data_IF_367183954875
#
_entry.id   IF_367183954875
#
_cell.length_a   1.000
_cell.length_b   1.000
_cell.length_c   1.000
_cell.angle_alpha   90.00
_cell.angle_beta   90.00
_cell.angle_gamma   90.00
#
_symmetry.space_group_name_H-M   'P 1'
#
loop_
_entity.id
_entity.type
_entity.pdbx_description
1 polymer ?
#
# COMPACT_ATOMS: atom_id res chain seq x y z
N UNK A 1 -19.58 -1.85 17.72
CA UNK A 1 -18.86 -1.64 16.84
C UNK A 1 -18.50 -0.28 16.31
N UNK A 2 -19.78 1.03 16.92
CA UNK A 2 -19.23 2.27 16.71
C UNK A 2 -18.18 3.03 17.58
N UNK A 3 -18.05 2.94 18.47
CA UNK A 3 -16.60 3.14 19.38
C UNK A 3 -15.52 3.21 18.88
N UNK A 4 -15.21 1.89 18.15
CA UNK A 4 -13.90 1.54 18.08
C UNK A 4 -13.23 2.22 16.69
N UNK A 5 -13.97 2.25 15.51
CA UNK A 5 -13.61 2.71 14.49
C UNK A 5 -13.40 4.65 15.13
N UNK A 6 -14.61 5.16 15.59
CA UNK A 6 -14.40 6.14 16.00
C UNK A 6 -13.23 6.53 16.54
N UNK A 7 -12.00 5.64 17.31
CA UNK A 7 -11.32 6.23 18.31
C UNK A 7 -9.99 6.00 17.48
N UNK A 8 -10.48 5.42 15.99
CA UNK A 8 -9.10 5.64 15.57
C UNK A 8 -9.26 6.70 14.48
N UNK A 9 -10.52 7.15 13.78
CA UNK A 9 -10.62 8.64 13.38
C UNK A 9 -10.23 10.10 14.41
N UNK A 10 -10.80 9.58 15.67
CA UNK A 10 -10.09 10.59 16.99
C UNK A 10 -8.78 10.70 17.40
N UNK A 11 -7.78 9.46 16.55
CA UNK A 11 -6.56 9.72 17.51
C UNK A 11 -5.45 10.69 16.19
N UNK A 12 -4.88 11.44 16.76
CA UNK A 12 -4.14 12.31 15.98
C UNK A 12 -2.81 11.77 15.50
N UNK A 13 -2.58 10.61 15.58
CA UNK A 13 -1.65 9.70 14.76
C UNK A 13 -2.20 9.32 13.57
N UNK A 14 -3.49 9.16 13.40
CA UNK A 14 -4.35 8.62 12.01
C UNK A 14 -3.70 9.86 10.97
N UNK A 15 -4.48 11.23 11.79
CA UNK A 15 -4.42 12.25 10.91
C UNK A 15 -2.62 12.41 10.34
N UNK A 16 -1.92 12.41 11.64
CA UNK A 16 -0.42 12.06 11.30
C UNK A 16 0.00 11.75 9.89
N UNK A 17 -0.26 10.15 9.58
CA UNK A 17 -0.12 9.21 8.83
C UNK A 17 -0.69 9.88 7.54
N UNK A 18 -1.78 9.76 7.45
CA UNK A 18 -2.79 10.71 6.55
C UNK A 18 -1.59 12.11 5.54
N UNK A 19 -0.60 12.85 6.79
CA UNK A 19 -0.24 13.86 5.82
C UNK A 19 0.90 13.27 5.21
N UNK A 20 1.48 12.71 6.38
CA UNK A 20 2.73 11.96 5.50
C UNK A 20 2.84 11.11 4.25
N UNK A 21 1.63 10.34 4.44
CA UNK A 21 1.37 9.72 2.94
C UNK A 21 1.05 10.99 1.86
N UNK A 22 -0.21 11.63 2.07
CA UNK A 22 -0.26 12.72 1.14
C UNK A 22 0.88 13.24 0.27
N UNK A 23 2.23 13.17 1.07
CA UNK A 23 3.31 14.24 0.98
C UNK A 23 3.72 13.68 -0.17
N UNK A 24 3.65 12.25 -0.74
CA UNK A 24 3.76 11.55 -2.03
C UNK A 24 2.91 11.56 -3.44
N UNK A 25 1.38 11.76 -3.08
CA UNK A 25 0.89 12.15 -4.60
C UNK A 25 1.58 13.28 -4.85
N UNK A 26 0.99 14.46 -3.36
CA UNK A 26 1.28 16.07 -3.49
C UNK A 26 2.57 16.20 -4.82
N UNK A 27 3.85 15.84 -4.31
CA UNK A 27 5.19 15.34 -4.98
C UNK A 27 4.94 15.07 -6.55
N UNK A 28 3.92 13.80 -6.70
CA UNK A 28 3.78 13.43 -7.88
C UNK A 28 2.62 14.20 -8.78
N UNK A 29 2.09 15.10 -8.07
CA UNK A 29 0.93 16.18 -8.90
C UNK A 29 1.69 17.30 -9.50
N UNK A 30 2.32 17.81 -8.60
CA UNK A 30 3.60 18.97 -8.74
C UNK A 30 4.83 18.54 -9.71
N UNK A 31 5.62 17.31 -9.80
CA UNK A 31 6.05 16.91 -10.99
C UNK A 31 5.25 17.11 -11.97
N UNK A 32 3.94 16.07 -12.47
CA UNK A 32 3.18 15.93 -13.08
C UNK A 32 2.32 17.28 -13.94
N UNK A 33 2.42 18.41 -12.84
CA UNK A 33 2.39 19.78 -13.45
C UNK A 33 3.51 20.69 -14.39
N UNK A 34 4.58 20.53 -13.66
CA UNK A 34 5.40 20.67 -14.32
C UNK A 34 6.58 20.68 -15.28
N UNK A 35 6.12 18.76 -15.68
CA UNK A 35 5.99 18.03 -16.81
C UNK A 35 5.00 18.71 -17.97
N UNK A 36 4.09 19.23 -17.54
CA UNK A 36 2.73 19.49 -18.81
C UNK A 36 3.51 20.73 -19.14
N UNK A 37 3.54 21.50 -18.34
CA UNK A 37 4.41 23.12 -18.20
C UNK A 37 5.22 23.03 -20.12
N UNK A 38 6.12 22.07 -19.34
CA UNK A 38 7.12 22.35 -20.42
C UNK A 38 7.13 21.38 -21.57
N UNK A 39 6.51 20.10 -21.37
CA UNK A 39 5.95 19.01 -22.65
C UNK A 39 5.62 19.84 -23.97
N UNK A 40 5.98 20.13 -24.86
CA UNK A 40 5.49 20.37 -26.43
C UNK A 40 4.54 19.50 -27.02
N UNK A 41 3.29 19.04 -25.96
CA UNK A 41 2.40 18.20 -26.77
C UNK A 41 2.21 18.76 -28.24
N UNK A 42 2.77 17.61 -28.39
CA UNK A 42 3.01 17.30 -30.10
C UNK A 42 1.89 16.02 -30.35
N UNK A 43 0.89 15.78 -30.62
CA UNK A 43 0.26 14.79 -31.00
C UNK A 43 0.80 13.84 -32.07
N UNK A 44 1.05 14.36 -33.00
CA UNK A 44 1.94 13.70 -34.27
C UNK A 44 3.67 13.12 -33.63
N UNK A 45 3.86 13.08 -32.95
CA UNK A 45 5.55 12.95 -32.39
C UNK A 45 5.70 12.31 -30.69
N UNK A 46 5.65 11.07 -30.44
CA UNK A 46 6.36 10.43 -28.86
C UNK A 46 5.48 10.32 -27.87
N UNK A 47 4.28 11.75 -27.74
CA UNK A 47 3.56 11.77 -26.60
C UNK A 47 2.37 11.17 -25.86
N UNK A 48 2.23 10.05 -27.17
CA UNK A 48 1.47 9.12 -26.81
C UNK A 48 1.44 8.14 -25.39
N UNK A 49 2.30 8.36 -25.16
CA UNK A 49 2.81 7.73 -23.56
C UNK A 49 2.39 8.61 -22.53
N UNK A 50 2.04 9.60 -22.37
CA UNK A 50 1.90 10.69 -21.34
C UNK A 50 0.04 11.00 -21.09
N UNK A 51 0.37 9.52 -20.29
CA UNK A 51 -1.50 9.79 -20.04
C UNK A 51 -1.85 9.17 -18.11
N UNK A 52 -2.72 9.62 -17.69
CA UNK A 52 -3.12 9.38 -16.22
C UNK A 52 -2.79 8.10 -15.71
N UNK A 53 -2.67 6.84 -16.83
CA UNK A 53 -2.43 5.73 -16.37
C UNK A 53 -0.65 5.40 -16.51
N UNK A 54 -0.27 6.18 -17.16
CA UNK A 54 1.98 6.19 -17.19
C UNK A 54 2.12 7.54 -16.17
N UNK A 55 1.17 8.03 -16.16
CA UNK A 55 1.97 8.81 -14.67
C UNK A 55 1.33 9.17 -13.28
N UNK A 56 0.75 7.95 -12.80
CA UNK A 56 0.14 7.49 -11.92
C UNK A 56 1.15 6.94 -10.80
N UNK A 57 1.08 7.85 -9.84
CA UNK A 57 2.48 7.41 -8.50
C UNK A 57 2.71 5.89 -8.24
N UNK A 58 2.22 4.87 -8.95
CA UNK A 58 2.30 3.64 -9.30
C UNK A 58 2.65 3.12 -10.42
N UNK A 59 3.28 3.98 -11.47
CA UNK A 59 3.71 3.35 -12.76
C UNK A 59 4.46 4.57 -12.88
N UNK A 60 5.21 5.47 -12.02
CA UNK A 60 6.43 6.25 -11.98
C UNK A 60 7.74 5.93 -13.07
N UNK A 61 8.17 6.92 -13.49
CA UNK A 61 9.01 6.46 -14.58
C UNK A 61 10.80 7.26 -13.75
N UNK A 62 11.32 6.25 -12.95
CA UNK A 62 12.25 6.80 -12.47
C UNK A 62 12.70 8.14 -11.83
N UNK A 63 11.44 8.85 -11.09
CA UNK A 63 11.63 10.36 -10.13
C UNK A 63 11.21 9.56 -8.59
N UNK A 64 10.91 8.26 -8.61
CA UNK A 64 10.89 7.58 -7.26
C UNK A 64 10.33 7.68 -6.44
N UNK A 65 9.69 8.94 -6.24
CA UNK A 65 8.68 8.81 -4.67
C UNK A 65 8.10 7.49 -4.80
N UNK A 66 7.05 7.78 -5.88
CA UNK A 66 6.16 6.05 -5.75
C UNK A 66 7.05 4.90 -4.69
N UNK A 67 8.26 4.48 -5.56
CA UNK A 67 8.97 3.94 -5.28
C UNK A 67 9.25 3.77 -3.21
N UNK A 68 9.99 4.77 -2.64
CA UNK A 68 9.68 5.27 -1.53
C UNK A 68 8.38 5.22 -0.87
N UNK A 69 7.27 5.39 -1.59
CA UNK A 69 5.88 5.32 -0.65
C UNK A 69 5.81 3.99 -0.43
N UNK A 70 5.99 2.95 -1.49
CA UNK A 70 5.49 1.71 -1.55
C UNK A 70 6.79 0.56 -0.45
N UNK A 71 8.22 1.49 -0.33
CA UNK A 71 9.28 1.24 0.57
C UNK A 71 8.24 1.21 2.18
N UNK A 72 8.03 2.90 2.70
CA UNK A 72 8.09 3.24 3.35
C UNK A 72 6.17 2.99 4.16
N UNK A 73 5.43 2.34 3.30
CA UNK A 73 4.03 2.08 3.45
C UNK A 73 3.83 1.39 4.20
N UNK A 74 4.77 0.26 5.16
CA UNK A 74 4.08 -0.73 6.18
C UNK A 74 4.06 0.00 7.06
N UNK A 75 5.24 0.92 7.65
CA UNK A 75 4.87 2.37 8.74
C UNK A 75 4.33 2.48 8.24
N UNK A 76 3.94 3.78 7.52
CA UNK A 76 2.82 4.68 7.28
C UNK A 76 1.32 4.62 7.80
N UNK A 77 1.25 2.99 7.46
CA UNK A 77 -0.13 2.66 7.98
C UNK A 77 -0.31 1.59 9.10
N UNK A 78 0.75 1.46 9.66
CA UNK A 78 0.72 0.64 11.12
C UNK A 78 0.55 2.11 12.41
N UNK A 79 1.45 3.41 12.03
CA UNK A 79 0.84 4.25 13.20
C UNK A 79 -0.30 4.30 13.79
N UNK A 80 -1.18 4.49 13.03
CA UNK A 80 -2.70 4.93 13.55
C UNK A 80 -3.08 3.33 14.62
N UNK A 81 -2.93 2.15 13.77
CA UNK A 81 -2.98 0.96 14.57
C UNK A 81 -2.23 1.11 15.44
N UNK A 82 -0.69 0.44 16.19
CA UNK A 82 0.00 0.63 16.98
C UNK A 82 -0.21 1.91 18.32
N UNK A 83 -0.28 3.05 17.76
CA UNK A 83 -1.20 4.08 18.91
C UNK A 83 -2.03 3.76 19.21
N UNK A 84 -3.26 3.26 18.53
CA UNK A 84 -4.91 3.51 19.11
C UNK A 84 -4.72 1.59 20.58
N UNK A 85 -3.64 0.69 19.78
CA UNK A 85 -2.88 -0.40 20.64
C UNK A 85 -3.00 -0.34 22.08
N UNK A 86 -1.37 0.53 22.17
CA UNK A 86 -1.21 1.15 23.23
C UNK A 86 -1.66 2.31 24.09
N UNK A 87 -2.36 2.91 23.11
CA UNK A 87 -3.16 4.25 24.18
C UNK A 87 -3.89 3.43 24.94
N UNK A 88 -4.99 2.36 24.27
CA UNK A 88 -5.99 1.13 25.33
C UNK A 88 -5.25 0.56 26.03
N UNK A 89 -3.94 -0.17 25.69
CA UNK A 89 -3.57 -0.78 26.96
C UNK A 89 -3.25 0.22 28.03
N UNK A 90 -2.52 1.51 27.90
CA UNK A 90 -2.39 2.66 29.08
C UNK A 90 -3.46 3.26 29.64
N UNK A 91 -4.53 3.26 29.02
CA UNK A 91 -5.87 4.24 29.72
C UNK A 91 -6.56 2.35 30.62
N UNK A 92 -6.11 1.06 30.07
CA UNK A 92 -7.18 0.00 30.73
C UNK A 92 -8.25 -0.05 30.04
N UNK A 93 -8.34 0.54 29.11
CA UNK A 93 -9.69 0.75 27.92
C UNK A 93 -9.78 -0.79 27.71
N UNK A 94 -8.60 -1.45 27.07
CA UNK A 94 -8.66 -2.88 26.41
C UNK A 94 -9.02 -3.84 27.13
N UNK A 95 -8.96 -4.05 28.98
CA UNK A 95 -9.36 -4.93 29.93
C UNK A 95 -11.30 -4.71 29.83
N UNK A 96 -11.34 -3.40 29.97
CA UNK A 96 -12.74 -3.24 30.45
C UNK A 96 -13.82 -3.66 28.59
N UNK A 97 -12.61 -3.78 27.49
CA UNK A 97 -13.22 -4.19 26.18
C UNK A 97 -14.13 -5.50 25.89
N UNK A 98 -12.49 -6.01 26.43
CA UNK A 98 -12.55 -7.95 26.61
C UNK A 98 -13.71 -8.47 27.55
N UNK A 99 -13.72 -7.26 28.77
CA UNK A 99 -15.15 -7.69 29.64
C UNK A 99 -16.17 -7.68 28.80
N UNK A 100 -16.55 -6.69 28.28
CA UNK A 100 -17.86 -6.35 27.55
C UNK A 100 -18.44 -6.93 26.14
N UNK A 101 -16.97 -7.68 25.28
CA UNK A 101 -17.05 -7.88 24.18
C UNK A 101 -16.89 -9.92 24.22
N UNK A 102 -16.48 -10.62 25.20
CA UNK A 102 -15.52 -11.07 25.35
C UNK A 102 -14.58 -11.74 24.70
N UNK A 103 -13.58 -12.04 25.09
CA UNK A 103 -10.86 -12.31 24.67
C UNK A 103 -12.07 -12.37 23.03
N UNK A 104 -12.74 -13.29 22.34
CA UNK A 104 -12.81 -13.48 21.04
C UNK A 104 -13.72 -12.49 20.28
N UNK A 105 -14.21 -11.89 21.08
CA UNK A 105 -15.16 -10.81 19.71
C UNK A 105 -14.00 -9.40 19.92
N UNK A 106 -13.42 -8.88 20.89
CA UNK A 106 -12.67 -7.95 21.44
C UNK A 106 -11.34 -8.19 20.01
N UNK A 107 -10.67 -9.21 20.13
CA UNK A 107 -9.50 -10.18 19.03
C UNK A 107 -9.85 -9.44 18.12
N UNK A 108 -11.26 -10.06 17.19
CA UNK A 108 -11.98 -10.27 15.95
C UNK A 108 -12.56 -8.14 15.47
N UNK A 109 -12.74 -7.77 16.50
CA UNK A 109 -12.78 -6.55 16.27
C UNK A 109 -11.24 -5.51 16.20
N UNK A 110 -10.66 -5.53 17.02
CA UNK A 110 -9.22 -4.61 16.55
C UNK A 110 -8.87 -5.20 15.09
N UNK A 111 -8.82 -6.57 15.02
CA UNK A 111 -8.22 -7.28 13.68
C UNK A 111 -9.10 -6.94 12.51
N UNK A 112 -10.17 -6.69 12.55
CA UNK A 112 -11.02 -6.16 11.77
C UNK A 112 -10.39 -4.58 11.40
N UNK A 113 -10.72 -4.08 12.25
CA UNK A 113 -10.59 -2.35 12.17
C UNK A 113 -8.94 -2.38 12.05
N UNK A 114 -8.05 -2.69 13.06
CA UNK A 114 -6.63 -2.39 12.05
C UNK A 114 -6.54 -3.04 10.20
N UNK A 115 -7.07 -4.07 9.87
CA UNK A 115 -7.41 -4.30 8.36
C UNK A 115 -7.82 -3.16 7.42
N UNK A 116 -9.09 -2.82 8.04
CA UNK A 116 -9.76 -1.79 7.40
C UNK A 116 -9.44 -0.51 7.25
N UNK A 117 -8.91 0.10 8.60
CA UNK A 117 -8.08 1.25 8.11
C UNK A 117 -6.93 1.06 7.40
N UNK A 118 -6.26 0.08 7.43
CA UNK A 118 -5.04 0.02 6.48
C UNK A 118 -5.54 0.31 5.08
N UNK A 119 -6.55 -0.44 4.59
CA UNK A 119 -7.07 -0.92 3.43
C UNK A 119 -7.87 0.62 2.79
N UNK A 120 -8.73 1.70 3.93
CA UNK A 120 -9.41 2.45 3.47
C UNK A 120 -8.33 3.95 3.17
N UNK A 121 -7.56 3.60 4.14
CA UNK A 121 -5.93 5.06 4.15
C UNK A 121 -5.79 5.36 2.86
N UNK A 122 -4.70 3.99 2.76
CA UNK A 122 -3.79 3.81 1.31
C UNK A 122 -4.70 3.71 0.37
N UNK A 123 -6.03 3.26 -0.20
CA UNK A 123 -6.89 2.81 -0.54
C UNK A 123 -7.60 4.63 -1.35
N UNK A 124 -8.07 5.69 -0.87
CA UNK A 124 -8.00 6.71 -0.56
C UNK A 124 -7.04 7.57 -1.15
N UNK A 125 -6.04 7.29 -0.63
CA UNK A 125 -4.71 8.48 -0.90
C UNK A 125 -4.44 8.24 -2.31
N UNK A 126 -4.52 7.06 -2.88
CA UNK A 126 -3.71 6.20 -4.08
C UNK A 126 -4.62 6.88 -5.24
N UNK A 127 -6.47 6.41 -4.78
CA UNK A 127 -7.15 6.98 -5.72
C UNK A 127 -7.36 8.55 -6.00
N UNK A 128 -7.05 9.14 -4.72
CA UNK A 128 -7.27 10.64 -5.03
C UNK A 128 -6.07 11.12 -6.07
N UNK A 129 -5.16 10.21 -5.95
CA UNK A 129 -4.13 10.66 -7.07
C UNK A 129 -4.19 10.30 -8.23
N UNK A 130 -4.31 9.02 -8.31
CA UNK A 130 -5.07 8.52 -9.79
C UNK A 130 -6.02 9.84 -10.39
N UNK A 131 -6.96 9.83 -8.99
CA UNK A 131 -8.38 10.69 -10.36
C UNK A 131 -7.91 12.25 -10.37
N UNK A 132 -6.94 12.76 -9.81
CA UNK A 132 -6.42 14.03 -9.88
C UNK A 132 -5.35 14.37 -11.08
N UNK A 133 -5.12 13.12 -11.65
CA UNK A 133 -4.18 13.05 -12.88
C UNK A 133 -4.78 13.15 -14.02
N UNK A 134 -6.28 12.75 -13.77
CA UNK A 134 -7.19 13.38 -15.38
C UNK A 134 -7.00 14.33 -15.49
N UNK A 135 -7.15 15.70 -14.69
CA UNK A 135 -7.59 17.23 -14.42
C UNK A 135 -6.16 17.80 -14.98
N UNK A 136 -4.73 17.29 -15.14
CA UNK A 136 -3.86 17.02 -15.92
C UNK A 136 -3.56 16.80 -17.32
N UNK A 137 -3.83 15.39 -17.50
CA UNK A 137 -3.14 14.96 -18.30
C UNK A 137 -5.06 14.15 -18.98
N UNK A 138 -4.73 14.28 -20.77
CA UNK A 138 -5.95 13.52 -21.03
C UNK A 138 -6.09 12.53 -21.52
N UNK A 139 -7.08 11.80 -21.76
CA UNK A 139 -7.28 10.29 -21.62
C UNK A 139 -7.15 9.59 -22.87
N UNK A 140 -6.13 9.18 -23.23
CA UNK A 140 -5.86 8.22 -24.41
C UNK A 140 -5.91 6.95 -24.41
N UNK A 141 -6.10 6.35 -25.55
CA UNK A 141 -5.73 4.46 -25.39
C UNK A 141 -4.04 4.62 -26.28
N UNK A 142 -3.73 3.34 -25.39
CA UNK A 142 -2.46 2.98 -25.76
C UNK A 142 -2.90 2.51 -27.18
N UNK A 143 -2.09 3.20 -28.56
CA UNK A 143 -2.59 2.57 -29.88
C UNK A 143 -0.81 1.47 -29.93
N UNK A 144 -0.06 1.56 -29.62
CA UNK A 144 1.13 0.41 -29.87
C UNK A 144 1.71 0.06 -28.24
N UNK A 145 1.63 -1.65 -28.18
CA UNK A 145 2.02 -1.61 -26.92
C UNK A 145 3.70 -1.87 -27.05
N UNK A 146 4.15 -2.18 -28.47
CA UNK A 146 5.80 -1.89 -28.58
C UNK A 146 6.21 -0.49 -28.16
N UNK A 147 5.50 0.12 -28.52
CA UNK A 147 6.14 2.25 -28.46
C UNK A 147 6.12 2.29 -26.88
N UNK A 148 5.23 1.83 -25.97
CA UNK A 148 5.19 1.75 -24.75
C UNK A 148 6.33 0.87 -23.92
N UNK A 149 7.14 -0.23 -24.34
CA UNK A 149 7.62 -0.68 -23.83
C UNK A 149 8.90 -0.22 -24.40
N UNK A 150 9.18 0.01 -25.78
CA UNK A 150 10.49 0.64 -25.83
C UNK A 150 11.00 2.55 -25.72
N UNK A 151 9.42 2.58 -25.09
CA UNK A 151 9.92 3.92 -23.94
C UNK A 151 10.43 3.80 -22.53
N UNK A 152 11.08 2.35 -22.66
CA UNK A 152 11.55 1.91 -20.79
C UNK A 152 10.47 1.41 -20.00
N UNK A 153 9.37 1.78 -20.77
CA UNK A 153 8.28 1.41 -19.26
C UNK A 153 7.93 -0.73 -18.82
N UNK A 154 9.09 -0.98 -19.08
CA UNK A 154 9.40 -1.96 -18.51
C UNK A 154 7.94 -3.44 -18.74
N UNK A 155 7.44 -3.39 -19.60
CA UNK A 155 5.82 -3.96 -19.87
C UNK A 155 6.29 -5.15 -19.04
N UNK A 156 6.66 -5.92 -19.63
CA UNK A 156 7.13 -7.73 -19.26
C UNK A 156 7.52 -7.72 -17.28
N UNK A 157 7.49 -6.34 -16.82
CA UNK A 157 7.28 -6.57 -15.23
C UNK A 157 6.15 -6.11 -14.90
N UNK A 158 4.90 -5.71 -15.61
CA UNK A 158 3.20 -5.01 -15.05
C UNK A 158 3.07 -6.72 -14.92
N UNK A 159 2.19 -6.59 -14.16
CA UNK A 159 1.63 -7.61 -13.23
C UNK A 159 0.15 -8.22 -13.93
N UNK A 160 -0.16 -7.85 -15.23
CA UNK A 160 -1.09 -7.94 -16.33
C UNK A 160 -0.92 -7.04 -17.37
N UNK A 161 0.51 -7.24 -18.61
CA UNK A 161 0.30 -6.29 -19.54
C UNK A 161 -0.65 -5.92 -20.28
N UNK A 162 -1.61 -7.59 -20.51
CA UNK A 162 -2.51 -7.29 -21.32
C UNK A 162 -3.57 -5.96 -21.05
N UNK A 163 -4.02 -6.62 -19.41
CA UNK A 163 -5.01 -5.77 -19.26
C UNK A 163 -4.93 -4.34 -19.05
N UNK A 164 -3.37 -3.99 -18.64
CA UNK A 164 -3.29 -2.58 -18.83
C UNK A 164 -3.16 -1.51 -20.13
N UNK A 165 -2.90 -2.77 -21.14
CA UNK A 165 -2.86 -2.21 -22.37
C UNK A 165 -4.36 -2.18 -23.00
N UNK A 166 -5.66 -2.76 -22.72
CA UNK A 166 -6.69 -2.84 -23.09
C UNK A 166 -7.83 -1.77 -22.85
N UNK A 167 -7.57 -2.44 -20.79
CA UNK A 167 -7.79 -1.61 -20.44
C UNK A 167 -7.53 -1.17 -18.85
N UNK A 168 -6.96 0.26 -19.30
CA UNK A 168 -5.58 0.68 -18.35
C UNK A 168 -6.42 0.90 -17.27
N UNK A 169 -7.20 2.09 -16.90
CA UNK A 169 -8.21 2.19 -16.10
C UNK A 169 -8.41 1.29 -15.29
N UNK A 170 -9.06 -0.08 -15.61
CA UNK A 170 -9.14 -1.10 -14.54
C UNK A 170 -7.88 -1.40 -13.99
N UNK A 171 -6.98 -1.89 -15.27
CA UNK A 171 -5.53 -2.43 -14.53
C UNK A 171 -5.21 -1.26 -13.50
N UNK A 172 -5.44 0.17 -13.80
CA UNK A 172 -4.53 0.66 -12.43
C UNK A 172 -5.85 0.43 -11.48
N UNK A 173 -6.93 0.50 -11.63
CA UNK A 173 -7.76 0.58 -10.30
C UNK A 173 -7.79 -1.15 -9.21
N UNK A 174 -7.03 -2.02 -10.24
CA UNK A 174 -6.78 -3.26 -9.56
C UNK A 174 -5.40 -2.88 -9.18
N UNK A 175 -4.85 -2.77 -9.41
CA UNK A 175 -3.06 -2.09 -8.64
C UNK A 175 -3.77 -1.43 -7.34
N UNK A 176 -4.33 -0.34 -7.40
CA UNK A 176 -4.76 0.26 -6.90
C UNK A 176 -5.42 -0.58 -5.52
N UNK A 177 -6.19 -1.33 -5.61
CA UNK A 177 -6.60 -2.48 -4.71
C UNK A 177 -5.61 -3.15 -3.96
N UNK A 178 -5.05 -3.68 -4.94
CA UNK A 178 -3.69 -4.48 -4.07
C UNK A 178 -2.92 -3.99 -3.64
N UNK A 179 -2.64 -2.78 -3.55
CA UNK A 179 -1.14 -2.21 -2.95
C UNK A 179 -2.40 -1.51 -1.56
N UNK A 180 -3.53 -1.57 -1.49
CA UNK A 180 -4.85 -1.23 -0.49
C UNK A 180 -4.45 -2.42 0.60
N UNK A 181 -4.79 -3.89 -0.19
CA UNK A 181 -4.62 -4.76 0.51
C UNK A 181 -3.18 -5.55 1.06
N UNK A 182 -2.23 -4.86 0.65
CA UNK A 182 -0.71 -5.25 0.94
C UNK A 182 -0.72 -4.39 2.28
N UNK A 183 -1.07 -3.10 2.16
CA UNK A 183 -1.46 -2.10 3.24
C UNK A 183 -2.31 -2.61 4.64
N UNK A 184 -3.00 -3.47 4.26
CA UNK A 184 -3.61 -3.92 5.32
C UNK A 184 -3.72 -4.83 6.37
N UNK A 185 -2.39 -5.79 5.37
CA UNK A 185 -1.63 -6.72 5.66
C UNK A 185 -0.35 -6.34 6.89
N UNK A 186 0.05 -5.25 6.17
CA UNK A 186 1.48 -4.83 6.67
C UNK A 186 0.60 -4.42 8.60
N UNK A 187 -0.56 -3.26 8.13
CA UNK A 187 -1.11 -2.72 9.74
C UNK A 187 -1.65 -4.30 10.79
N UNK A 188 -2.47 -5.11 9.83
CA UNK A 188 -3.07 -6.61 10.74
C UNK A 188 -1.40 -7.23 11.11
N UNK A 189 -0.27 -6.99 10.52
CA UNK A 189 1.09 -7.28 11.05
C UNK A 189 2.04 -6.47 11.99
N UNK A 190 1.68 -5.41 12.15
CA UNK A 190 1.72 -4.76 12.76
C UNK A 190 0.72 -4.54 14.50
N UNK A 191 -0.71 -4.95 14.12
CA UNK A 191 -1.26 -5.76 15.10
C UNK A 191 -1.26 -6.54 16.18
N UNK A 192 -0.26 -8.07 15.39
CA UNK A 192 0.13 -8.79 15.59
C UNK A 192 1.23 -8.73 16.64
N UNK A 193 2.49 -7.76 15.89
CA UNK A 193 3.39 -7.12 17.05
C UNK A 193 3.17 -6.71 17.70
N UNK A 194 2.25 -5.89 18.00
CA UNK A 194 1.62 -5.37 19.16
C UNK A 194 1.26 -5.72 20.38
N UNK A 195 0.55 -7.13 20.36
CA UNK A 195 0.29 -7.69 21.42
C UNK A 195 1.27 -8.61 22.21
N UNK A 196 2.83 -9.21 21.16
CA UNK A 196 3.64 -9.70 22.05
C UNK A 196 4.87 -8.69 22.39
N UNK A 197 4.73 -7.67 22.20
CA UNK A 197 5.78 -6.33 22.12
C UNK A 197 5.56 -5.30 22.54
N UNK A 198 6.14 -4.58 24.12
CA UNK A 198 5.72 -3.55 24.62
C UNK A 198 5.82 -2.08 24.43
N UNK A 199 7.43 -2.60 22.84
CA UNK A 199 7.72 -1.30 22.29
C UNK A 199 6.79 -0.94 21.49
N UNK A 200 6.23 0.30 21.10
CA UNK A 200 5.64 1.06 20.23
C UNK A 200 6.38 1.39 19.14
N UNK A 201 7.98 1.86 19.13
CA UNK A 201 8.38 1.90 18.04
C UNK A 201 8.70 0.64 17.44
N UNK A 202 9.02 -0.25 18.18
CA UNK A 202 9.49 -1.66 17.65
C UNK A 202 8.48 -2.30 16.85
N UNK A 203 7.29 -1.94 17.19
CA UNK A 203 5.92 -2.71 16.67
C UNK A 203 5.75 -2.08 15.48
N UNK A 204 6.39 -0.73 15.06
CA UNK A 204 5.69 -0.02 13.78
C UNK A 204 6.77 -0.23 12.81
N UNK A 205 7.83 -0.75 13.07
CA UNK A 205 9.29 -0.92 12.35
C UNK A 205 9.36 -2.30 12.04
N UNK A 206 9.01 -3.29 12.58
CA UNK A 206 8.41 -4.43 11.88
C UNK A 206 8.36 -5.13 10.83
N UNK A 207 7.36 -4.63 10.18
CA UNK A 207 6.60 -4.72 8.92
C UNK A 207 7.53 -4.29 7.74
N UNK A 208 7.99 -2.90 8.31
CA UNK A 208 8.95 -2.51 7.08
C UNK A 208 10.81 -3.01 7.08
N UNK A 209 10.86 -3.78 8.28
CA UNK A 209 12.26 -4.21 8.47
C UNK A 209 12.49 -5.81 7.50
N UNK A 210 11.29 -6.62 7.83
CA UNK A 210 10.82 -7.69 7.39
C UNK A 210 10.58 -7.49 5.79
N UNK A 211 10.09 -6.46 5.50
CA UNK A 211 9.68 -6.27 4.03
C UNK A 211 10.87 -5.68 3.37
N UNK A 212 11.96 -5.13 3.83
CA UNK A 212 13.57 -4.58 3.23
C UNK A 212 14.56 -5.77 3.68
N UNK A 213 14.27 -6.99 4.87
CA UNK A 213 15.15 -7.41 4.59
C UNK A 213 14.81 -9.01 3.77
N UNK A 214 13.54 -8.65 3.11
CA UNK A 214 13.09 -9.65 2.45
C UNK A 214 13.52 -9.77 0.81
N UNK A 215 13.32 -8.17 0.82
CA UNK A 215 14.17 -7.33 -0.56
C UNK A 215 15.36 -7.48 -0.89
N UNK A 216 15.90 -7.48 0.58
CA UNK A 216 17.65 -7.48 0.41
C UNK A 216 18.47 -9.00 -0.20
N UNK A 217 17.59 -9.82 0.18
CA UNK A 217 17.31 -11.55 0.23
C UNK A 217 17.07 -11.54 -1.22
N UNK A 218 16.09 -11.13 -1.45
CA UNK A 218 15.45 -11.12 -3.16
C UNK A 218 16.81 -10.66 -4.05
N UNK A 219 17.51 -9.22 -3.92
CA UNK A 219 18.66 -9.42 -4.60
C UNK A 219 19.75 -9.59 -4.39
N UNK A 220 20.22 -10.82 -3.25
CA UNK A 220 21.42 -11.59 -3.13
C UNK A 220 21.10 -12.67 -4.10
N UNK A 221 19.88 -13.36 -4.51
CA UNK A 221 19.97 -14.43 -4.17
C UNK A 221 19.76 -14.52 -6.48
N UNK A 222 19.38 -13.07 -6.59
CA UNK A 222 19.08 -13.09 -7.86
C UNK A 222 18.28 -13.47 -9.12
N UNK A 223 17.40 -13.45 -8.24
CA UNK A 223 15.74 -14.37 -8.57
C UNK A 223 14.81 -13.47 -9.41
N UNK A 224 15.22 -13.72 -10.64
CA UNK A 224 14.23 -12.79 -11.47
C UNK A 224 12.93 -12.99 -11.29
N UNK A 225 11.95 -13.37 -10.35
CA UNK A 225 11.31 -12.83 -9.32
C UNK A 225 10.92 -12.05 -8.18
N UNK A 226 9.91 -10.60 -7.98
CA UNK A 226 9.36 -9.95 -7.47
C UNK A 226 9.41 -10.66 -6.09
N UNK A 227 9.87 -10.70 -4.78
CA UNK A 227 9.31 -11.22 -3.36
C UNK A 227 8.45 -10.05 -2.78
N UNK A 228 8.99 -8.74 -2.38
CA UNK A 228 8.56 -8.10 -1.75
C UNK A 228 7.20 -7.18 -2.68
N UNK A 229 6.48 -6.63 -1.32
CA UNK A 229 4.82 -5.80 -2.27
C UNK A 229 5.89 -4.37 -2.94
N UNK A 230 7.02 -3.84 -2.40
CA UNK A 230 7.56 -2.64 -2.95
C UNK A 230 8.33 -3.33 -4.24
N UNK A 231 8.51 -4.24 -4.41
CA UNK A 231 9.45 -4.52 -5.87
C UNK A 231 7.72 -5.00 -6.81
N UNK A 232 6.99 -5.22 -6.68
CA UNK A 232 6.04 -5.41 -7.77
C UNK A 232 4.57 -4.64 -7.35
N UNK A 233 4.64 -3.74 -6.41
CA UNK A 233 3.42 -3.13 -6.71
C UNK A 233 3.48 -1.83 -7.14
N UNK A 234 4.67 -1.08 -7.30
CA UNK A 234 5.45 -0.28 -8.01
C UNK A 234 5.39 -1.09 -9.77
N UNK A 235 4.31 -0.21 -10.49
CA UNK A 235 4.65 -0.97 -11.73
C UNK A 235 6.08 -0.03 -12.76
N UNK A 236 6.46 0.80 -12.02
CA UNK A 236 7.69 1.36 -12.69
C UNK A 236 8.79 -0.08 -12.92
N UNK A 237 9.80 0.80 -14.02
CA UNK A 237 10.86 -0.12 -14.35
C UNK A 237 11.70 -1.20 -13.44
N UNK A 238 10.97 -2.50 -13.42
CA UNK A 238 11.61 -3.48 -12.52
C UNK A 238 12.44 -4.52 -12.91
N UNK A 239 13.54 -4.48 -12.36
CA UNK A 239 14.31 -6.15 -13.27
C UNK A 239 13.73 -7.43 -12.87
N UNK A 240 12.56 -7.42 -11.73
CA UNK A 240 12.31 -8.28 -11.43
C UNK A 240 10.55 -8.80 -11.81
N UNK A 241 9.94 -9.84 -12.17
CA UNK A 241 8.76 -10.21 -12.67
C UNK A 241 7.75 -10.54 -11.86
N UNK A 242 6.54 -9.98 -11.38
CA UNK A 242 5.68 -9.98 -10.42
C UNK A 242 4.99 -11.57 -10.50
N UNK A 243 5.61 -12.39 -9.17
CA UNK A 243 4.68 -13.61 -8.78
C UNK A 243 3.33 -13.92 -8.80
N UNK A 244 2.42 -14.33 -9.96
CA UNK A 244 0.27 -13.84 -9.68
C UNK A 244 0.39 -14.62 -7.92
N UNK A 245 1.04 -15.33 -7.90
CA UNK A 245 0.97 -16.46 -6.52
C UNK A 245 1.41 -15.81 -5.59
N UNK A 246 2.31 -15.19 -5.13
CA UNK A 246 2.77 -13.86 -4.27
C UNK A 246 2.28 -13.10 -3.90
N UNK A 247 1.17 -12.71 -5.23
CA UNK A 247 0.44 -11.38 -4.89
C UNK A 247 -0.93 -11.78 -5.00
N UNK A 248 -1.41 -12.57 -5.17
CA UNK A 248 -2.90 -13.01 -5.15
C UNK A 248 -3.38 -13.59 -4.03
N UNK A 249 -2.25 -14.68 -3.62
CA UNK A 249 -2.67 -16.11 -2.61
C UNK A 249 -1.86 -15.52 -1.49
N UNK A 250 -0.82 -15.13 -1.63
CA UNK A 250 0.13 -14.76 -0.29
C UNK A 250 -0.39 -13.75 0.74
N UNK A 251 -1.52 -12.55 0.18
CA UNK A 251 -2.19 -11.66 1.23
C UNK A 251 -3.26 -12.34 2.23
N UNK A 252 -4.05 -13.12 1.44
CA UNK A 252 -5.53 -13.36 2.23
C UNK A 252 -4.72 -14.61 2.84
N UNK A 253 -3.52 -15.88 2.91
CA UNK A 253 -2.87 -16.57 3.45
C UNK A 253 -2.44 -15.63 4.82
N UNK A 254 -1.46 -14.92 4.82
CA UNK A 254 -1.05 -14.27 5.58
C UNK A 254 -1.85 -13.44 6.95
N UNK A 255 -2.54 -12.86 6.31
CA UNK A 255 -4.00 -12.17 6.51
C UNK A 255 -4.61 -13.14 7.68
N UNK A 256 -4.81 -14.41 7.10
CA UNK A 256 -5.61 -15.70 8.22
C UNK A 256 -4.81 -16.04 8.93
N UNK A 257 -3.33 -16.50 8.44
CA UNK A 257 -2.35 -16.61 10.03
C UNK A 257 -2.58 -15.71 11.00
N UNK A 258 -1.86 -14.79 10.28
CA UNK A 258 -1.56 -13.31 11.38
C UNK A 258 -3.25 -13.22 12.02
N UNK A 259 -4.48 -13.81 11.62
CA UNK A 259 -5.49 -13.52 12.78
C UNK A 259 -5.74 -14.71 13.61
N UNK A 260 -5.38 -16.32 12.88
CA UNK A 260 -5.12 -16.94 13.80
C UNK A 260 -4.22 -17.12 15.10
N UNK A 261 -3.21 -16.39 15.18
CA UNK A 261 -2.02 -16.05 16.01
C UNK A 261 -2.17 -15.07 16.79
N UNK A 262 -2.69 -13.93 16.17
CA UNK A 262 -3.55 -12.41 17.40
C UNK A 262 -4.29 -13.07 18.28
N UNK A 263 -5.80 -14.15 17.92
CA UNK A 263 -6.61 -14.29 18.47
C UNK A 263 -6.01 -15.69 19.69
N UNK A 264 -5.03 -16.69 19.12
CA UNK A 264 -4.34 -17.28 20.19
C UNK A 264 -3.81 -16.68 21.19
N UNK A 265 -3.04 -15.87 20.93
CA UNK A 265 -2.80 -15.08 22.10
C UNK A 265 -3.08 -14.08 22.75
N UNK A 266 -4.38 -13.62 22.42
CA UNK A 266 -5.72 -13.13 23.01
C UNK A 266 -6.38 -13.81 23.82
N UNK A 267 -6.91 -14.97 23.76
CA UNK A 267 -7.42 -15.81 24.16
C UNK A 267 -6.27 -16.72 25.74
N UNK A 268 -5.25 -16.98 24.92
CA UNK A 268 -4.06 -17.12 26.38
C UNK A 268 -4.23 -16.31 27.39
N UNK A 269 -4.60 -14.72 27.39
CA UNK A 269 -3.72 -13.81 27.91
C UNK A 269 -5.25 -13.29 29.14
N UNK A 270 -6.06 -14.55 29.07
CA UNK A 270 -7.33 -14.34 29.99
C UNK A 270 -8.06 -15.40 30.83
#
# INVERSE_FOLDING_TARGET
MKNYFIAYIKNPYFYLSIILMIIFPFLNILHNLETALHATFNIRSFDFYLSPYTMWIGNENGDGYGTFLYILLPILVAIPTVSVYFDYRKSGFHYFSRYKLSNQGYALLFFRASLLIGFFMSFVILMMDFLSLFLIWPDFKFHDYLALDNAGRGIYTFMFPSLFYYHPFLATCVNIFLASLYASLFTTLAALFSVYISSRFICLLLPFLIQTMVGFLSAILDLSVAWTPAQFLNMSISASRPSPLLVFFAPFLLIAIFYFLYRKKILGDG
#
